data_IF_932967060051
#
_entry.id   IF_932967060051
#
_cell.length_a   1.000
_cell.length_b   1.000
_cell.length_c   1.000
_cell.angle_alpha   90.00
_cell.angle_beta   90.00
_cell.angle_gamma   90.00
#
_symmetry.space_group_name_H-M   'P 1'
#
loop_
_entity.id
_entity.type
_entity.pdbx_description
1 polymer ?
#
# COMPACT_ATOMS: atom_id res chain seq x y z
N UNK A 1 7.44 23.69 9.54
CA UNK A 1 6.22 23.18 8.60
C UNK A 1 6.62 21.71 8.78
N UNK A 2 5.92 20.65 9.44
CA UNK A 2 6.00 19.59 8.92
C UNK A 2 5.06 18.95 8.21
N UNK A 3 5.36 19.50 6.69
CA UNK A 3 3.89 18.97 5.84
C UNK A 3 4.18 17.81 5.11
N UNK A 4 4.26 17.18 5.78
CA UNK A 4 5.35 15.75 5.19
C UNK A 4 3.90 14.93 5.37
N UNK A 5 3.09 14.84 4.44
CA UNK A 5 2.04 13.58 4.44
C UNK A 5 2.39 11.96 4.23
N UNK A 6 2.00 11.55 5.34
CA UNK A 6 2.13 9.89 5.54
C UNK A 6 2.05 9.49 3.76
N UNK A 7 3.55 8.69 3.50
CA UNK A 7 3.37 7.92 2.25
C UNK A 7 2.72 6.28 2.69
N UNK A 8 1.93 6.66 2.03
CA UNK A 8 0.53 5.45 1.51
C UNK A 8 0.91 3.97 0.57
N UNK A 9 1.08 2.91 1.42
CA UNK A 9 1.33 1.96 0.17
C UNK A 9 0.19 1.02 -0.13
N UNK A 10 -0.07 0.91 -1.22
CA UNK A 10 -1.31 0.16 -1.68
C UNK A 10 -1.41 -1.20 -2.01
N UNK A 11 -1.91 -1.92 -1.70
CA UNK A 11 -1.31 -3.50 -1.48
C UNK A 11 -2.72 -4.35 -1.98
N UNK A 12 -3.02 -4.37 -3.48
CA UNK A 12 -4.39 -4.98 -4.23
C UNK A 12 -3.69 -5.18 -5.39
N UNK A 13 -4.20 -6.94 -5.82
CA UNK A 13 -3.96 -7.65 -6.55
C UNK A 13 -4.75 -7.41 -7.96
N UNK A 14 -6.13 -6.60 -7.59
CA UNK A 14 -6.89 -5.95 -9.29
C UNK A 14 -5.80 -4.55 -9.29
N UNK A 15 -5.39 -4.81 -10.16
CA UNK A 15 -4.66 -3.38 -10.96
C UNK A 15 -5.80 -2.13 -10.90
N UNK A 16 -6.70 -2.54 -12.04
CA UNK A 16 -7.85 -1.39 -12.28
C UNK A 16 -8.19 -0.37 -10.76
N UNK A 17 -8.60 -1.21 -9.56
CA UNK A 17 -8.65 -0.93 -8.07
C UNK A 17 -7.56 -0.49 -7.60
N UNK A 18 -6.58 -1.12 -7.94
CA UNK A 18 -5.08 -0.29 -6.96
C UNK A 18 -5.05 0.87 -7.45
N UNK A 19 -5.02 1.14 -8.94
CA UNK A 19 -5.09 2.42 -9.45
C UNK A 19 -5.91 3.21 -9.29
N UNK A 20 -7.35 2.97 -9.25
CA UNK A 20 -8.14 3.76 -8.77
C UNK A 20 -7.63 4.54 -7.63
N UNK A 21 -8.08 4.05 -6.21
CA UNK A 21 -7.44 4.07 -4.70
C UNK A 21 -5.80 5.03 -5.09
N UNK A 22 -5.12 4.61 -5.46
CA UNK A 22 -3.61 5.20 -5.58
C UNK A 22 -3.87 6.50 -6.39
N UNK A 23 -4.60 7.04 -7.35
CA UNK A 23 -5.16 7.74 -8.22
C UNK A 23 -5.72 8.98 -7.23
N UNK A 24 -6.70 8.63 -6.39
CA UNK A 24 -7.97 9.05 -5.13
C UNK A 24 -6.44 9.52 -4.08
N UNK A 25 -5.62 9.14 -3.97
CA UNK A 25 -4.81 9.32 -2.57
C UNK A 25 -3.65 10.19 -3.34
N UNK A 26 -2.81 10.63 -4.67
CA UNK A 26 -2.69 11.18 -4.95
C UNK A 26 -3.38 12.36 -5.37
N UNK A 27 -4.75 12.20 -5.53
CA UNK A 27 -5.16 13.80 -5.86
C UNK A 27 -5.93 14.49 -4.48
N UNK A 28 -6.30 13.52 -3.26
CA UNK A 28 -5.60 14.12 -2.01
C UNK A 28 -4.74 14.52 -1.97
N UNK A 29 -3.06 14.30 -2.25
CA UNK A 29 -2.27 14.65 -2.22
C UNK A 29 -1.40 13.96 -1.08
N UNK A 30 -1.79 12.82 -1.41
CA UNK A 30 -0.45 11.94 -0.19
C UNK A 30 0.23 11.13 -1.18
N UNK A 31 1.68 11.09 -0.81
CA UNK A 31 2.42 10.38 -2.06
C UNK A 31 2.11 8.56 -1.32
N UNK A 32 1.85 8.17 -2.85
CA UNK A 32 1.87 6.41 -3.21
C UNK A 32 2.92 6.02 -2.99
N UNK A 33 3.07 5.06 -2.18
CA UNK A 33 4.39 3.25 -2.82
C UNK A 33 3.56 2.40 -3.20
N UNK A 34 3.99 1.68 -4.30
CA UNK A 34 3.30 0.92 -5.25
C UNK A 34 2.41 1.42 -6.23
N UNK A 35 1.24 0.58 -6.89
CA UNK A 35 0.80 -0.65 -5.91
C UNK A 35 1.56 -1.46 -6.41
N UNK A 36 1.26 -2.60 -5.40
CA UNK A 36 1.93 -3.82 -5.23
C UNK A 36 0.70 -4.98 -5.17
N UNK A 37 0.87 -6.16 -6.03
CA UNK A 37 0.03 -7.20 -6.16
C UNK A 37 0.43 -8.68 -5.37
N UNK A 38 1.41 -8.66 -4.35
CA UNK A 38 1.42 -9.42 -3.44
C UNK A 38 1.75 -9.05 -1.71
N UNK A 39 1.48 -9.79 -0.73
CA UNK A 39 1.75 -9.30 0.44
C UNK A 39 3.83 -9.48 0.35
N UNK A 40 4.39 -9.96 -0.29
CA UNK A 40 5.59 -9.97 -0.06
C UNK A 40 6.64 -9.22 -0.97
N UNK A 41 6.01 -8.57 -1.63
CA UNK A 41 6.48 -7.38 -1.89
C UNK A 41 5.61 -5.47 -1.35
N UNK A 42 4.76 -6.19 -0.87
CA UNK A 42 4.36 -5.14 0.24
C UNK A 42 5.44 -5.25 1.49
N UNK A 43 5.79 -6.40 1.92
CA UNK A 43 6.33 -6.46 3.20
C UNK A 43 8.22 -5.90 2.95
N UNK A 44 8.73 -5.95 1.50
CA UNK A 44 10.14 -5.30 1.31
C UNK A 44 9.84 -4.18 1.35
N UNK A 45 8.58 -3.29 1.00
CA UNK A 45 8.51 -2.23 1.37
C UNK A 45 8.66 -1.36 2.56
N UNK A 46 7.97 -2.49 3.24
CA UNK A 46 7.64 -1.64 4.81
C UNK A 46 8.70 -1.71 5.24
N UNK A 47 9.52 -3.39 5.26
CA UNK A 47 11.15 -3.58 5.83
C UNK A 47 11.97 -2.15 5.15
N UNK A 48 11.73 -2.01 3.82
CA UNK A 48 12.53 -0.94 3.71
C UNK A 48 12.18 1.16 4.14
N UNK A 49 11.43 1.08 5.27
CA UNK A 49 11.07 2.18 6.02
C UNK A 49 10.64 3.20 4.24
N UNK A 50 9.37 2.38 3.99
CA UNK A 50 9.40 3.46 2.67
C UNK A 50 7.52 3.51 2.67
N UNK A 51 6.77 3.07 3.61
CA UNK A 51 5.72 3.66 3.91
C UNK A 51 5.53 3.63 5.25
N UNK A 52 4.75 4.63 5.63
CA UNK A 52 3.84 5.22 7.12
C UNK A 52 2.91 4.49 7.43
N UNK A 53 1.98 4.32 6.50
CA UNK A 53 0.85 3.60 6.01
C UNK A 53 0.15 2.81 5.22
N UNK A 54 -0.15 1.54 5.43
CA UNK A 54 -0.44 0.35 3.98
C UNK A 54 -2.45 0.31 3.97
N UNK A 55 -2.67 0.79 3.05
CA UNK A 55 -4.31 0.14 2.69
C UNK A 55 -4.30 -1.39 1.84
N UNK A 56 -4.57 -2.26 2.37
CA UNK A 56 -4.48 -3.78 2.22
C UNK A 56 -5.82 -4.45 1.57
N UNK A 57 -6.17 -5.27 0.16
CA UNK A 57 -7.01 -5.89 0.31
C UNK A 57 -6.70 -6.84 0.99
N UNK A 58 -7.75 -7.53 1.22
CA UNK A 58 -8.05 -8.26 2.68
C UNK A 58 -7.14 -10.27 1.51
N UNK A 59 -7.66 -10.02 0.26
CA UNK A 59 -7.11 -11.33 -0.96
C UNK A 59 -6.66 -11.02 -1.46
N UNK A 60 -5.42 -11.35 -1.45
CA UNK A 60 -3.88 -11.30 -2.61
C UNK A 60 -4.14 -12.32 -3.59
N UNK A 61 -4.52 -12.42 -4.57
CA UNK A 61 -4.12 -14.06 -5.35
C UNK A 61 -4.00 -15.06 -4.85
N UNK A 62 -5.01 -15.36 -4.02
CA UNK A 62 -4.72 -16.58 -3.25
C UNK A 62 -4.38 -16.37 -2.33
N UNK A 63 -3.64 -15.64 -1.22
CA UNK A 63 -2.98 -15.58 -0.27
C UNK A 63 -3.68 -14.11 0.40
N UNK A 64 -3.42 -14.34 1.72
CA UNK A 64 -4.18 -13.10 2.51
C UNK A 64 -3.27 -12.05 2.88
N UNK A 65 -3.48 -10.54 3.12
CA UNK A 65 -2.92 -9.88 3.61
C UNK A 65 -2.73 -9.45 5.02
N UNK A 66 -2.95 -10.60 6.07
CA UNK A 66 -3.18 -10.15 7.31
C UNK A 66 -1.43 -10.31 7.75
N UNK A 67 -0.99 -11.38 7.25
CA UNK A 67 0.89 -10.97 7.69
C UNK A 67 1.25 -10.09 7.56
N UNK A 68 0.85 -8.91 6.47
CA UNK A 68 1.12 -7.55 6.51
C UNK A 68 0.75 -6.42 7.27
N UNK A 69 -0.01 -6.62 7.69
CA UNK A 69 -1.16 -6.24 8.49
C UNK A 69 -0.26 -6.15 10.20
N UNK A 70 -0.05 -7.48 10.69
CA UNK A 70 0.73 -7.84 12.04
C UNK A 70 2.31 -7.82 11.58
N UNK A 71 2.92 -6.72 10.41
CA UNK A 71 4.01 -6.17 10.26
C UNK A 71 4.18 -4.58 10.95
N UNK A 72 3.10 -4.18 10.60
CA UNK A 72 2.86 -2.33 10.98
C UNK A 72 2.90 -2.03 12.14
#
# INVERSE_FOLDING_TARGET
>A
MSDDKPRVLVVEDEWLIAEDIASRLRAAGYPVIGPVSSAAAARQLIDAGKADVALLDIQLNGETSLPVAETL
#
